data_IF_442864490333
#
_entry.id   IF_442864490333
#
_cell.length_a   1.000
_cell.length_b   1.000
_cell.length_c   1.000
_cell.angle_alpha   90.00
_cell.angle_beta   90.00
_cell.angle_gamma   90.00
#
_symmetry.space_group_name_H-M   'P 1'
#
loop_
_entity.id
_entity.type
_entity.pdbx_description
1 polymer ?
#
# COMPACT_ATOMS: atom_id res chain seq x y z
N UNK A 1 -37.25 -14.34 -11.06
CA UNK A 1 -36.92 -14.21 -9.18
C UNK A 1 -35.08 -15.43 -9.51
N UNK A 2 -34.39 -14.38 -10.22
CA UNK A 2 -32.84 -15.40 -10.26
C UNK A 2 -32.53 -15.90 -8.81
N UNK A 3 -32.36 -16.92 -7.90
CA UNK A 3 -31.90 -17.13 -6.81
C UNK A 3 -30.40 -17.03 -7.15
N UNK A 4 -29.79 -15.90 -6.77
CA UNK A 4 -28.18 -16.63 -6.45
C UNK A 4 -27.58 -17.42 -5.32
N UNK A 5 -27.57 -18.83 -5.55
CA UNK A 5 -27.25 -19.50 -4.41
C UNK A 5 -25.23 -18.53 -4.14
N UNK A 6 -25.48 -17.66 -3.04
CA UNK A 6 -24.05 -17.05 -2.24
C UNK A 6 -23.22 -18.05 -2.09
N UNK A 7 -22.62 -18.67 -2.56
CA UNK A 7 -20.83 -19.38 -2.49
C UNK A 7 -20.09 -18.95 -1.65
N UNK A 8 -20.29 -18.82 -0.30
CA UNK A 8 -19.26 -18.04 0.69
C UNK A 8 -18.74 -18.84 1.14
N UNK A 9 -17.01 -18.99 1.15
CA UNK A 9 -16.43 -19.57 2.23
C UNK A 9 -16.48 -19.39 3.44
N UNK A 10 -15.92 -20.35 4.86
CA UNK A 10 -16.56 -20.22 5.83
C UNK A 10 -14.89 -19.91 6.14
N UNK A 11 -13.72 -19.56 5.27
CA UNK A 11 -12.74 -18.75 6.03
C UNK A 11 -12.69 -17.40 4.93
N UNK A 12 -11.67 -16.41 5.42
CA UNK A 12 -11.12 -15.38 4.56
C UNK A 12 -9.84 -15.95 3.82
N UNK A 13 -9.89 -15.90 2.26
CA UNK A 13 -8.89 -16.53 1.84
C UNK A 13 -6.94 -15.69 2.53
N UNK A 14 -6.59 -16.61 1.92
CA UNK A 14 -5.29 -16.79 2.57
C UNK A 14 -4.69 -15.04 2.40
N UNK A 15 -4.71 -14.13 1.21
CA UNK A 15 -4.34 -12.96 0.29
C UNK A 15 -4.99 -11.99 1.43
N UNK A 16 -6.36 -11.88 1.93
CA UNK A 16 -7.30 -10.82 2.57
C UNK A 16 -6.50 -11.34 4.39
N UNK A 17 -6.21 -12.65 4.35
CA UNK A 17 -5.80 -13.01 5.99
C UNK A 17 -4.54 -12.66 6.23
N UNK A 18 -3.40 -12.64 5.21
CA UNK A 18 -2.11 -12.34 5.61
C UNK A 18 -1.83 -10.70 5.54
N UNK A 19 -2.39 -9.88 4.55
CA UNK A 19 -2.59 -8.43 4.66
C UNK A 19 -3.85 -7.73 5.52
N UNK A 20 -4.64 -8.68 6.25
CA UNK A 20 -5.19 -8.11 7.90
C UNK A 20 -6.24 -7.37 6.97
N UNK A 21 -7.10 -7.58 5.94
CA UNK A 21 -8.39 -6.91 4.95
C UNK A 21 -9.40 -7.82 5.35
N UNK A 22 -10.32 -6.77 4.74
CA UNK A 22 -11.97 -7.96 5.05
C UNK A 22 -12.13 -8.31 3.69
N UNK A 23 -12.24 -9.49 3.61
CA UNK A 23 -12.47 -10.99 2.45
C UNK A 23 -13.39 -10.82 2.18
N UNK A 24 -14.46 -10.68 0.95
CA UNK A 24 -16.21 -10.76 1.50
C UNK A 24 -16.19 -12.10 0.69
N UNK A 25 -15.28 -13.41 1.15
CA UNK A 25 -15.39 -14.65 1.33
C UNK A 25 -16.65 -15.28 0.03
N UNK A 26 -16.63 -14.78 -1.14
CA UNK A 26 -16.77 -15.18 -2.55
C UNK A 26 -16.02 -16.15 -3.08
N UNK A 27 -16.76 -17.42 -3.69
CA UNK A 27 -15.98 -18.33 -4.06
C UNK A 27 -16.23 -18.60 -5.72
N UNK A 28 -15.20 -18.55 -6.36
CA UNK A 28 -13.83 -19.25 -6.28
C UNK A 28 -12.67 -18.36 -5.81
N UNK A 29 -12.97 -16.68 -6.15
CA UNK A 29 -12.16 -15.37 -5.49
C UNK A 29 -12.99 -14.61 -4.85
N UNK A 30 -13.12 -14.25 -4.11
CA UNK A 30 -13.33 -12.44 -3.11
C UNK A 30 -13.03 -11.34 -3.91
N UNK A 31 -14.96 -11.24 -4.10
CA UNK A 31 -14.75 -9.85 -4.73
C UNK A 31 -13.68 -8.34 -4.69
N UNK A 32 -12.83 -8.50 -3.56
CA UNK A 32 -11.14 -7.81 -3.69
C UNK A 32 -10.35 -8.46 -4.60
N UNK A 33 -9.90 -9.72 -4.31
CA UNK A 33 -9.00 -10.23 -5.18
C UNK A 33 -9.20 -10.28 -6.51
N UNK A 34 -10.70 -10.96 -6.64
CA UNK A 34 -11.20 -10.76 -8.33
C UNK A 34 -10.72 -9.52 -9.47
N UNK A 35 -11.41 -8.36 -7.89
CA UNK A 35 -10.87 -6.58 -8.91
C UNK A 35 -9.80 -6.47 -9.36
N UNK A 36 -8.93 -6.68 -7.98
CA UNK A 36 -7.07 -6.58 -8.02
C UNK A 36 -6.53 -7.60 -8.73
N UNK A 37 -7.27 -8.62 -9.62
CA UNK A 37 -6.10 -9.60 -10.21
C UNK A 37 -5.50 -10.37 -9.39
N UNK A 38 -5.72 -10.52 -8.12
CA UNK A 38 -4.76 -11.25 -7.13
C UNK A 38 -5.15 -12.77 -6.91
N UNK A 39 -4.28 -13.60 -6.95
CA UNK A 39 -4.46 -14.69 -6.39
C UNK A 39 -5.54 -15.37 -5.22
N UNK A 40 -6.54 -15.91 -5.33
CA UNK A 40 -7.47 -15.67 -4.20
C UNK A 40 -7.17 -17.22 -3.53
N UNK A 41 -6.82 -18.01 -2.69
CA UNK A 41 -6.53 -19.08 -2.21
C UNK A 41 -7.30 -19.02 -0.97
N UNK A 42 -8.34 -20.25 -0.61
CA UNK A 42 -9.11 -20.41 -0.01
C UNK A 42 -8.34 -21.39 1.32
N UNK A 43 -7.87 -21.31 2.91
CA UNK A 43 -7.40 -22.86 2.90
C UNK A 43 -8.08 -23.60 3.23
N UNK A 44 -7.83 -25.23 3.33
CA UNK A 44 -8.58 -26.06 3.96
C UNK A 44 -8.59 -25.79 5.09
N UNK A 45 -10.20 -26.27 5.38
CA UNK A 45 -10.20 -25.91 7.14
C UNK A 45 -9.70 -26.89 7.60
N UNK A 46 -8.71 -26.80 8.71
CA UNK A 46 -7.59 -27.80 9.83
C UNK A 46 -8.47 -28.67 9.74
N UNK A 47 -7.57 -29.93 9.56
CA UNK A 47 -8.68 -31.06 10.01
C UNK A 47 -8.76 -31.09 11.63
N UNK A 48 -9.68 -30.91 12.65
CA UNK A 48 -9.99 -30.46 13.38
C UNK A 48 -10.07 -31.69 13.94
N UNK A 49 -10.17 -33.35 13.55
CA UNK A 49 -9.50 -34.77 14.00
C UNK A 49 -8.06 -34.47 14.56
N UNK A 50 -6.80 -34.33 14.15
CA UNK A 50 -5.59 -34.08 13.66
C UNK A 50 -5.76 -33.68 14.91
N UNK A 51 -5.82 -31.89 14.78
CA UNK A 51 -5.52 -31.32 16.37
C UNK A 51 -6.00 -31.49 17.67
N UNK A 52 -7.10 -32.16 17.31
CA UNK A 52 -7.41 -32.63 19.44
C UNK A 52 -6.83 -33.60 19.10
N UNK A 53 -6.29 -34.42 18.41
CA UNK A 53 -5.06 -35.54 18.80
C UNK A 53 -3.86 -35.13 19.33
N UNK A 54 -2.89 -33.90 18.71
CA UNK A 54 -1.93 -33.42 19.06
C UNK A 54 -1.83 -32.91 20.63
N UNK A 55 -2.98 -32.71 20.80
CA UNK A 55 -3.44 -32.05 21.75
C UNK A 55 -3.37 -32.77 23.39
N UNK A 56 -3.68 -34.41 22.87
CA UNK A 56 -3.35 -35.35 24.08
C UNK A 56 -2.48 -36.15 23.98
N UNK A 57 -1.53 -35.94 23.04
CA UNK A 57 0.02 -36.59 22.92
C UNK A 57 0.84 -35.88 24.23
N UNK A 58 2.09 -37.19 24.78
CA UNK A 58 2.46 -36.72 25.66
C UNK A 58 3.60 -35.44 25.91
N UNK A 59 3.74 -34.87 26.62
CA UNK A 59 4.68 -33.36 26.39
C UNK A 59 5.58 -34.51 26.58
N UNK A 60 7.03 -34.36 25.53
CA UNK A 60 8.47 -34.72 25.65
C UNK A 60 9.01 -32.63 25.42
N UNK A 61 9.44 -32.78 26.68
CA UNK A 61 10.53 -31.52 26.90
C UNK A 61 11.57 -31.49 25.74
N UNK A 62 11.48 -30.82 24.73
CA UNK A 62 12.54 -30.21 24.04
C UNK A 62 13.34 -28.82 24.82
N UNK A 63 13.95 -28.95 25.71
CA UNK A 63 15.01 -27.69 26.28
C UNK A 63 16.40 -27.50 25.13
N UNK A 64 15.89 -26.90 24.08
CA UNK A 64 17.34 -26.34 23.37
C UNK A 64 16.89 -24.57 23.01
N UNK A 65 17.68 -23.42 23.48
CA UNK A 65 17.72 -22.44 23.60
C UNK A 65 18.66 -22.19 22.75
N UNK A 66 18.53 -21.69 21.70
CA UNK A 66 19.75 -21.64 20.75
C UNK A 66 19.08 -19.89 20.08
N UNK A 67 19.95 -19.41 20.56
CA UNK A 67 20.42 -17.82 20.89
C UNK A 67 20.88 -17.39 19.34
N UNK A 68 20.30 -16.55 18.73
CA UNK A 68 21.17 -15.43 17.75
C UNK A 68 20.46 -14.20 17.59
N UNK A 69 21.56 -13.60 18.61
CA UNK A 69 22.16 -12.01 18.50
C UNK A 69 22.90 -12.10 17.04
N UNK A 70 22.46 -10.99 16.24
CA UNK A 70 23.54 -10.51 14.81
C UNK A 70 23.26 -9.14 14.54
N UNK A 71 24.05 -8.42 15.52
CA UNK A 71 23.78 -6.85 15.48
C UNK A 71 25.04 -6.46 13.69
N UNK A 72 24.45 -6.07 12.57
CA UNK A 72 25.26 -5.72 12.16
C UNK A 72 24.93 -4.11 11.27
N UNK A 73 25.70 -3.85 11.12
CA UNK A 73 26.02 -2.37 11.18
C UNK A 73 25.61 -1.29 9.75
N UNK A 74 24.66 0.07 10.19
CA UNK A 74 24.64 0.66 9.55
C UNK A 74 25.71 1.36 8.53
N UNK A 75 26.14 1.36 7.32
CA UNK A 75 26.86 1.86 6.58
C UNK A 75 26.06 2.52 5.07
N UNK A 76 26.62 4.28 5.12
CA UNK A 76 25.73 4.79 4.28
C UNK A 76 26.61 5.24 3.28
N UNK A 77 26.36 4.52 1.85
CA UNK A 77 27.40 5.40 0.95
C UNK A 77 26.69 6.09 0.00
N UNK A 78 26.89 7.44 0.11
CA UNK A 78 26.92 8.21 -0.91
C UNK A 78 27.05 8.39 -2.20
N UNK A 79 26.16 8.43 -3.08
CA UNK A 79 26.79 8.68 -4.57
C UNK A 79 25.55 9.40 -5.60
N UNK A 80 26.10 10.49 -5.38
CA UNK A 80 25.75 11.63 -6.28
C UNK A 80 26.21 11.41 -7.81
N UNK A 81 25.30 10.65 -8.55
CA UNK A 81 25.80 10.93 -10.28
C UNK A 81 24.40 11.31 -11.26
N UNK A 82 24.18 12.84 -11.10
CA UNK A 82 23.04 13.05 -12.26
C UNK A 82 23.27 12.42 -13.81
N UNK A 83 22.46 11.59 -13.98
CA UNK A 83 21.68 11.49 -15.62
C UNK A 83 20.92 11.81 -16.27
N UNK A 84 21.01 12.67 -17.32
CA UNK A 84 19.59 12.81 -17.11
C UNK A 84 18.41 12.22 -18.33
N UNK A 85 17.65 11.67 -17.55
CA UNK A 85 16.50 10.97 -18.06
C UNK A 85 15.75 11.94 -18.68
N UNK A 86 15.74 11.30 -20.00
CA UNK A 86 14.33 12.30 -21.01
C UNK A 86 13.11 11.90 -20.74
N UNK A 87 12.58 12.65 -20.52
CA UNK A 87 11.39 12.67 -20.06
C UNK A 87 10.31 11.89 -21.11
N UNK A 88 9.83 10.91 -20.72
CA UNK A 88 8.72 10.37 -21.99
C UNK A 88 7.94 9.71 -20.51
N UNK A 89 6.52 10.63 -20.56
CA UNK A 89 5.28 9.97 -19.98
C UNK A 89 5.27 9.53 -18.86
N UNK A 90 5.22 10.30 -17.68
CA UNK A 90 5.56 10.38 -16.51
C UNK A 90 4.04 9.95 -16.06
N UNK A 91 3.16 10.09 -16.34
CA UNK A 91 1.70 9.47 -16.20
C UNK A 91 1.17 7.95 -16.80
N UNK A 92 0.89 7.31 -15.74
CA UNK A 92 0.07 6.35 -16.25
C UNK A 92 -0.73 6.21 -17.67
N UNK A 93 -0.67 4.94 -18.35
CA UNK A 93 -1.97 5.51 -19.22
C UNK A 93 -3.45 4.98 -18.03
N UNK A 94 -4.27 5.83 -18.10
CA UNK A 94 -5.54 6.04 -17.15
C UNK A 94 -5.95 4.26 -16.45
N UNK A 95 -6.07 3.62 -17.60
CA UNK A 95 -6.50 2.27 -17.16
C UNK A 95 -5.29 1.53 -15.76
N UNK A 96 -4.19 1.57 -15.91
CA UNK A 96 -3.39 1.63 -15.27
C UNK A 96 -3.39 2.39 -13.72
N UNK A 97 -3.59 3.67 -14.38
CA UNK A 97 -4.25 4.87 -13.22
C UNK A 97 -5.41 4.19 -12.16
N UNK A 98 -6.31 4.10 -13.04
CA UNK A 98 -7.62 3.51 -12.29
C UNK A 98 -7.41 2.03 -11.37
N UNK A 99 -7.05 1.13 -11.85
CA UNK A 99 -6.36 0.26 -11.31
C UNK A 99 -5.41 0.30 -10.12
N UNK A 100 -4.73 1.16 -10.10
CA UNK A 100 -3.82 1.51 -8.55
C UNK A 100 -4.89 2.40 -8.11
N UNK A 101 -5.64 3.54 -8.31
CA UNK A 101 -6.50 3.82 -7.68
C UNK A 101 -6.96 3.18 -6.92
N UNK A 102 -7.66 1.97 -7.47
CA UNK A 102 -8.63 0.99 -6.73
C UNK A 102 -7.91 -0.17 -5.36
N UNK A 103 -6.62 0.05 -6.31
CA UNK A 103 -5.93 -1.13 -5.26
C UNK A 103 -5.48 0.02 -4.20
N UNK A 104 -5.38 1.58 -3.94
CA UNK A 104 -4.94 2.51 -2.75
C UNK A 104 -6.12 2.43 -2.01
N UNK A 105 -7.72 2.39 -2.29
CA UNK A 105 -8.59 2.26 -1.89
C UNK A 105 -8.92 1.28 -1.09
N UNK A 106 -8.79 -0.05 -1.13
CA UNK A 106 -8.40 -0.98 -0.87
C UNK A 106 -7.60 -1.24 -0.40
N UNK A 107 -6.39 -1.16 -0.33
CA UNK A 107 -5.45 -1.69 0.74
C UNK A 107 -4.68 -0.60 1.69
N UNK A 108 -4.83 0.69 1.59
CA UNK A 108 -4.53 1.60 2.37
C UNK A 108 -5.87 1.86 3.46
N UNK A 109 -5.21 1.37 4.74
CA UNK A 109 -6.35 1.44 5.35
C UNK A 109 -6.63 3.24 5.87
N UNK A 110 -6.01 3.77 5.55
CA UNK A 110 -6.07 5.14 6.03
C UNK A 110 -6.79 6.19 4.51
N UNK A 111 -6.83 5.26 3.49
CA UNK A 111 -7.09 6.08 1.91
C UNK A 111 -8.89 6.66 2.21
N UNK A 112 -9.50 6.17 3.23
CA UNK A 112 -11.15 6.93 3.38
C UNK A 112 -11.05 8.22 3.87
N UNK A 113 -9.83 8.39 4.87
CA UNK A 113 -9.51 9.37 5.89
C UNK A 113 -8.97 10.47 5.30
N UNK A 114 -8.11 10.12 4.11
CA UNK A 114 -7.45 10.76 3.57
C UNK A 114 -8.19 11.54 2.21
N UNK A 115 -9.57 10.47 1.47
CA UNK A 115 -9.81 10.79 0.21
C UNK A 115 -11.10 10.18 0.76
N UNK A 116 -11.94 10.65 -0.08
CA UNK A 116 -13.56 9.81 -0.29
C UNK A 116 -13.37 9.49 -1.67
N UNK A 117 -13.28 7.95 -2.14
CA UNK A 117 -13.48 7.82 -3.00
C UNK A 117 -14.14 8.16 -3.91
N UNK A 118 -15.95 8.32 -4.04
CA UNK A 118 -16.69 9.01 -5.01
C UNK A 118 -15.85 10.14 -5.56
N UNK A 119 -15.33 10.91 -4.54
CA UNK A 119 -15.11 12.27 -5.47
C UNK A 119 -14.14 12.41 -5.32
N UNK A 120 -13.24 11.53 -5.46
CA UNK A 120 -11.70 11.27 -6.46
C UNK A 120 -12.10 10.76 -7.20
N UNK A 121 -12.64 9.40 -7.54
CA UNK A 121 -13.16 9.15 -9.02
C UNK A 121 -13.54 10.42 -9.76
N UNK A 122 -14.74 11.40 -9.78
CA UNK A 122 -15.22 12.26 -9.93
C UNK A 122 -14.25 13.19 -10.29
N UNK A 123 -13.14 13.50 -9.67
CA UNK A 123 -12.37 14.44 -10.08
C UNK A 123 -11.11 13.97 -10.39
N UNK A 124 -11.00 12.71 -11.05
CA UNK A 124 -9.81 12.21 -11.78
C UNK A 124 -10.75 12.61 -13.09
N UNK A 125 -12.44 11.79 -13.33
CA UNK A 125 -12.62 12.22 -14.80
C UNK A 125 -12.83 13.65 -15.35
N UNK A 126 -12.92 14.23 -14.20
CA UNK A 126 -12.70 15.90 -14.56
C UNK A 126 -11.52 16.42 -14.72
N UNK A 127 -10.52 15.60 -14.36
CA UNK A 127 -9.14 16.37 -14.43
C UNK A 127 -8.80 17.25 -13.73
N UNK A 128 -9.54 17.41 -12.22
CA UNK A 128 -9.22 18.53 -11.34
C UNK A 128 -8.56 17.90 -10.14
N UNK A 129 -7.75 16.45 -9.90
CA UNK A 129 -7.08 16.17 -9.20
C UNK A 129 -5.92 16.77 -9.34
N UNK A 130 -5.11 16.87 -8.53
CA UNK A 130 -3.69 18.14 -8.31
C UNK A 130 -2.26 17.41 -8.63
N UNK A 131 -1.97 17.04 -9.51
CA UNK A 131 -0.32 16.27 -9.72
C UNK A 131 0.04 15.66 -8.18
N UNK A 132 0.44 16.25 -7.41
CA UNK A 132 1.23 15.71 -6.30
C UNK A 132 0.38 14.98 -5.87
N UNK A 133 -0.96 14.91 -5.38
CA UNK A 133 -2.23 14.31 -4.85
C UNK A 133 -2.04 12.80 -5.82
N UNK A 134 -2.22 13.03 -6.70
CA UNK A 134 -2.47 11.28 -7.73
C UNK A 134 -1.13 10.94 -8.15
N UNK A 135 -0.14 11.23 -8.08
CA UNK A 135 1.37 11.08 -8.15
C UNK A 135 1.68 10.36 -6.62
N UNK A 136 1.12 11.00 -5.92
CA UNK A 136 1.44 10.06 -4.55
C UNK A 136 0.49 8.91 -4.46
N UNK A 137 -0.42 9.45 -4.61
CA UNK A 137 -1.61 7.80 -4.36
C UNK A 137 -1.19 6.64 -5.07
N UNK A 138 -1.03 6.84 -6.32
CA UNK A 138 0.19 5.47 -7.75
C UNK A 138 1.37 5.27 -7.17
N UNK A 139 1.90 6.45 -6.96
CA UNK A 139 2.82 5.65 -5.63
C UNK A 139 2.86 4.88 -4.93
N UNK A 140 2.05 5.08 -3.92
CA UNK A 140 1.80 4.07 -2.39
C UNK A 140 0.89 3.04 -3.05
N UNK A 141 0.41 3.13 -3.97
CA UNK A 141 -0.47 1.61 -4.70
C UNK A 141 0.60 0.75 -5.39
N UNK A 142 1.58 1.26 -5.97
CA UNK A 142 2.54 0.52 -6.92
C UNK A 142 3.45 -0.26 -5.99
N UNK A 143 3.42 0.04 -4.60
CA UNK A 143 3.81 -0.53 -3.65
C UNK A 143 3.53 -2.17 -3.13
N UNK A 144 1.80 -1.66 -3.57
CA UNK A 144 1.02 -3.40 -3.27
C UNK A 144 0.39 -3.86 -3.98
N UNK A 145 0.62 -3.43 -5.36
CA UNK A 145 0.75 -3.90 -6.52
C UNK A 145 1.53 -4.49 -6.89
N UNK A 146 3.25 -5.11 -6.35
CA UNK A 146 3.79 -5.08 -6.91
C UNK A 146 4.26 -6.75 -5.68
N UNK A 147 3.45 -7.07 -4.90
CA UNK A 147 3.27 -8.07 -3.93
C UNK A 147 1.84 -9.10 -4.45
N UNK A 148 1.11 -8.65 -5.78
CA UNK A 148 -0.08 -9.67 -6.61
C UNK A 148 0.85 -10.58 -7.48
N UNK A 149 1.77 -10.02 -8.26
CA UNK A 149 2.16 -11.58 -9.54
C UNK A 149 3.80 -11.17 -9.67
N UNK A 150 4.85 -11.93 -9.05
CA UNK A 150 6.03 -12.54 -10.10
C UNK A 150 7.14 -13.30 -8.84
N UNK A 151 7.13 -14.53 -9.01
CA UNK A 151 7.89 -15.46 -8.70
C UNK A 151 9.29 -14.85 -8.75
N UNK A 152 9.66 -13.96 -10.33
CA UNK A 152 10.85 -13.71 -10.84
C UNK A 152 11.46 -12.00 -9.96
N UNK A 153 11.83 -12.59 -9.12
CA UNK A 153 12.75 -11.35 -9.06
C UNK A 153 13.88 -10.52 -9.42
N UNK A 154 13.25 -9.97 -10.60
CA UNK A 154 13.75 -8.49 -11.23
C UNK A 154 13.32 -7.80 -10.53
N UNK A 155 14.15 -6.87 -9.88
CA UNK A 155 13.60 -5.51 -9.39
C UNK A 155 13.82 -4.59 -10.45
N UNK A 156 12.81 -4.56 -11.44
CA UNK A 156 12.71 -3.15 -11.68
C UNK A 156 11.98 -2.09 -11.17
N UNK A 157 12.69 -1.11 -10.65
CA UNK A 157 12.81 0.17 -10.58
C UNK A 157 11.06 0.45 -11.17
N UNK A 158 9.79 0.10 -10.11
CA UNK A 158 8.49 0.83 -10.84
C UNK A 158 8.53 1.99 -11.01
N UNK A 159 8.13 2.85 -12.03
CA UNK A 159 8.17 4.28 -12.16
C UNK A 159 7.69 4.91 -10.53
N UNK A 160 7.16 4.27 -9.51
CA UNK A 160 6.83 4.55 -8.57
C UNK A 160 7.42 5.65 -7.79
N UNK A 161 8.78 5.20 -7.83
CA UNK A 161 9.81 6.10 -7.23
C UNK A 161 9.96 7.60 -7.67
N UNK A 162 9.78 7.62 -9.04
CA UNK A 162 9.69 8.92 -9.99
C UNK A 162 8.43 9.66 -9.72
N UNK A 163 7.42 9.01 -9.73
CA UNK A 163 6.20 9.60 -9.51
C UNK A 163 6.34 10.37 -7.95
N UNK A 164 7.26 9.54 -6.73
CA UNK A 164 7.35 9.53 -5.98
C UNK A 164 7.97 11.32 -5.37
N UNK A 165 9.06 11.25 -6.03
CA UNK A 165 9.80 12.05 -5.91
C UNK A 165 9.40 13.47 -6.87
N UNK A 166 8.37 13.05 -7.57
CA UNK A 166 7.93 14.38 -8.43
C UNK A 166 6.65 15.15 -7.36
N UNK A 167 6.15 14.36 -6.96
CA UNK A 167 5.17 14.45 -5.74
C UNK A 167 5.55 14.81 -4.67
N UNK A 168 6.66 14.65 -4.56
CA UNK A 168 7.83 15.62 -3.07
C UNK A 168 7.85 16.74 -3.45
N UNK A 169 8.58 17.12 -4.24
CA UNK A 169 8.66 18.10 -5.12
C UNK A 169 7.45 18.98 -4.96
N UNK A 170 6.57 18.62 -5.74
CA UNK A 170 5.82 20.00 -5.85
C UNK A 170 4.35 19.91 -4.38
N UNK A 171 4.81 18.85 -3.56
CA UNK A 171 4.23 19.02 -2.30
C UNK A 171 5.07 20.16 -1.51
N UNK A 172 6.07 19.81 -1.44
CA UNK A 172 7.05 20.38 -0.67
C UNK A 172 6.78 22.14 -0.84
N UNK A 173 7.13 22.31 -2.35
CA UNK A 173 7.15 23.45 -2.82
C UNK A 173 6.24 24.31 -2.42
N UNK A 174 4.89 23.79 -1.91
CA UNK A 174 3.61 24.18 -1.70
C UNK A 174 2.95 24.35 0.20
N UNK A 175 4.03 23.47 0.63
CA UNK A 175 4.04 23.39 2.00
C UNK A 175 3.64 24.48 2.89
N UNK A 176 4.27 25.61 2.65
CA UNK A 176 3.80 27.11 3.45
C UNK A 176 2.56 27.31 3.38
N UNK A 177 1.73 26.64 2.47
CA UNK A 177 0.08 26.95 1.76
C UNK A 177 -0.85 26.11 2.52
N UNK A 178 -0.36 25.47 3.60
CA UNK A 178 -1.23 24.99 4.29
C UNK A 178 -2.64 24.21 3.66
N UNK A 179 -2.60 23.65 2.68
CA UNK A 179 -3.29 23.13 1.22
C UNK A 179 -3.67 21.81 1.59
N UNK A 180 -5.33 21.17 2.13
CA UNK A 180 -5.65 20.04 2.39
C UNK A 180 -4.48 18.85 1.73
N UNK A 181 -4.38 19.10 0.10
CA UNK A 181 -3.94 17.98 -0.69
C UNK A 181 -2.23 18.45 -0.44
N UNK A 182 -1.57 19.23 0.17
CA UNK A 182 -0.46 19.31 0.37
C UNK A 182 -0.26 18.25 1.73
N UNK A 183 -0.94 17.88 2.76
CA UNK A 183 -1.24 17.48 3.85
C UNK A 183 -1.50 15.81 3.24
N UNK A 184 -3.01 15.61 2.51
CA UNK A 184 -2.54 14.55 1.77
C UNK A 184 -1.64 13.62 1.19
N UNK A 185 -1.13 14.69 0.34
CA UNK A 185 0.01 13.93 -0.48
C UNK A 185 1.01 13.62 0.61
N UNK A 186 1.92 14.15 1.42
CA UNK A 186 2.67 14.40 2.53
C UNK A 186 2.47 13.14 3.40
N UNK A 187 1.42 12.91 3.60
CA UNK A 187 1.11 11.33 3.97
C UNK A 187 0.92 10.08 3.72
N UNK A 188 0.67 10.77 2.23
CA UNK A 188 1.03 9.63 1.69
C UNK A 188 2.68 8.81 1.40
N UNK A 189 3.18 10.08 0.71
CA UNK A 189 4.69 10.09 0.88
C UNK A 189 5.18 9.36 2.54
N UNK A 190 4.81 9.92 3.13
CA UNK A 190 5.54 9.43 4.22
C UNK A 190 5.56 8.18 4.04
N UNK A 191 4.03 7.42 4.21
CA UNK A 191 4.06 5.60 4.10
C UNK A 191 4.76 5.28 2.97
N UNK A 192 5.24 5.56 1.59
CA UNK A 192 5.76 5.49 0.43
C UNK A 192 7.14 5.31 1.06
N UNK A 193 7.63 6.27 1.75
CA UNK A 193 9.16 6.25 1.87
C UNK A 193 9.40 5.53 3.42
N UNK A 194 8.77 5.25 3.82
CA UNK A 194 8.95 4.16 4.88
C UNK A 194 9.14 2.61 4.36
N UNK A 195 7.94 2.50 3.30
CA UNK A 195 7.52 1.38 2.34
C UNK A 195 9.12 0.87 1.85
N UNK A 196 9.49 2.20 1.62
CA UNK A 196 11.02 2.03 0.89
C UNK A 196 12.11 2.35 1.36
N UNK A 197 11.98 1.63 2.83
CA UNK A 197 13.25 2.43 3.34
C UNK A 197 14.03 3.34 3.21
N UNK A 198 13.62 4.28 3.06
CA UNK A 198 14.31 6.07 3.39
C UNK A 198 13.29 6.48 4.28
N UNK A 199 13.82 6.44 5.65
CA UNK A 199 13.08 6.84 7.12
C UNK A 199 13.53 8.48 7.26
N UNK A 200 14.86 9.04 6.28
CA UNK A 200 14.54 10.43 6.65
C UNK A 200 13.49 11.33 5.28
N UNK A 201 13.27 10.78 4.10
CA UNK A 201 12.29 11.21 3.59
C UNK A 201 10.80 11.19 3.80
N UNK A 202 11.03 9.99 4.70
CA UNK A 202 9.81 9.48 5.59
C UNK A 202 9.58 10.97 6.76
N UNK A 203 10.68 11.12 7.19
CA UNK A 203 10.36 11.91 8.47
C UNK A 203 10.42 13.53 7.85
N UNK A 204 10.45 13.78 6.84
CA UNK A 204 10.71 15.20 5.97
C UNK A 204 9.61 15.32 5.61
N UNK A 205 8.45 14.50 5.48
CA UNK A 205 6.89 14.44 4.99
C UNK A 205 6.20 14.25 6.18
N UNK A 206 6.14 13.68 7.02
CA UNK A 206 5.95 13.69 8.39
C UNK A 206 5.44 14.80 8.99
N UNK A 207 6.62 15.48 8.66
CA UNK A 207 7.14 17.10 9.74
C UNK A 207 6.81 18.03 8.65
N UNK A 208 6.63 18.06 7.05
CA UNK A 208 6.03 18.99 6.47
C UNK A 208 5.89 20.27 6.08
N UNK A 209 4.45 20.32 7.23
CA UNK A 209 3.52 20.97 7.57
C UNK A 209 4.27 22.03 9.12
N UNK A 210 3.82 23.36 8.84
CA UNK A 210 3.98 24.26 9.67
C UNK A 210 3.10 23.79 11.11
N UNK A 211 4.04 24.09 11.98
CA UNK A 211 2.96 23.37 13.61
C UNK A 211 2.02 24.58 13.96
N UNK A 212 1.69 25.85 13.19
CA UNK A 212 0.60 26.87 13.16
C UNK A 212 -0.42 26.74 12.63
N UNK A 213 -1.33 26.08 12.55
CA UNK A 213 -2.76 26.26 12.76
C UNK A 213 -3.09 27.12 13.34
N UNK A 214 -2.64 28.32 13.76
CA UNK A 214 -3.54 29.63 14.59
C UNK A 214 -5.20 29.45 14.00
N UNK A 215 -5.55 28.36 15.03
CA UNK A 215 -6.66 28.78 15.08
C UNK A 215 -7.72 30.55 15.89
N UNK A 216 -8.41 31.24 15.10
CA UNK A 216 -8.64 31.93 15.36
C UNK A 216 -10.09 31.70 15.76
N UNK A 217 -9.70 32.15 17.34
CA UNK A 217 -11.38 31.93 17.29
C UNK A 217 -12.27 32.82 17.04
N UNK A 218 -13.43 32.47 16.29
CA UNK A 218 -14.88 33.24 16.27
C UNK A 218 -15.81 33.88 16.91
#
# INVERSE_FOLDING_TARGET
>A
MTSTSNNLSLTACVHCRRHKIRCSRQFPDCGRCSRLGLTCDYPNPPDRRQIANLRNGPLYNDDSSANLHGNESINCTKTSHGDHVSSSSIIPPTEVMIQLIDIYFDCVFNANLLFHRPSFMEDLEKGSIKEHVLLSVISVASILSRSAHSPSGTSIESPSRHWAEIASASALQSADCGGLDVVQACENLALYWWATNEPHRAHVHSNALPATFDFEPV
#
